data_IF_939105547881
#
_entry.id   IF_939105547881
#
_cell.length_a   1.000
_cell.length_b   1.000
_cell.length_c   1.000
_cell.angle_alpha   90.00
_cell.angle_beta   90.00
_cell.angle_gamma   90.00
#
_symmetry.space_group_name_H-M   'P 1'
#
loop_
_entity.id
_entity.type
_entity.pdbx_description
1 polymer ?
#
# COMPACT_ATOMS: atom_id res chain seq x y z
N UNK A 1 8.14 -5.78 9.51
CA UNK A 1 7.09 -4.57 8.73
C UNK A 1 7.32 -3.46 9.72
N UNK A 2 8.14 -2.18 9.11
CA UNK A 2 8.34 -1.28 9.94
C UNK A 2 7.41 -0.22 10.30
N UNK A 3 7.71 0.41 11.28
CA UNK A 3 7.16 1.32 12.07
C UNK A 3 6.79 2.77 10.94
N UNK A 4 7.61 2.98 10.12
CA UNK A 4 7.44 4.00 8.79
C UNK A 4 6.36 3.46 8.09
N UNK A 5 6.31 2.26 7.52
CA UNK A 5 4.92 1.61 6.85
C UNK A 5 3.57 1.85 7.62
N UNK A 6 3.61 1.14 8.35
CA UNK A 6 2.20 1.35 9.57
C UNK A 6 1.58 3.27 9.15
N UNK A 7 2.69 4.11 9.65
CA UNK A 7 2.54 5.95 10.01
C UNK A 7 1.86 5.64 8.18
N UNK A 8 3.09 5.67 7.67
CA UNK A 8 1.90 5.87 5.99
C UNK A 8 0.53 4.96 5.69
N UNK A 9 0.29 3.99 5.91
CA UNK A 9 -0.96 3.01 6.03
C UNK A 9 -2.15 4.34 6.68
N UNK A 10 -1.61 4.56 7.96
CA UNK A 10 -2.97 5.60 8.78
C UNK A 10 -2.68 6.78 8.02
N UNK A 11 -1.76 7.49 7.48
CA UNK A 11 -2.34 9.00 6.60
C UNK A 11 -3.48 8.53 5.41
N UNK A 12 -2.84 7.34 4.66
CA UNK A 12 -4.09 6.62 3.85
C UNK A 12 -5.49 6.65 4.50
N UNK A 13 -5.41 6.30 5.77
CA UNK A 13 -6.92 5.87 6.19
C UNK A 13 -7.26 7.31 6.47
N UNK A 14 -6.17 8.10 6.59
CA UNK A 14 -7.13 9.48 6.76
C UNK A 14 -7.64 10.21 6.20
N UNK A 15 -6.89 10.05 4.91
CA UNK A 15 -7.48 10.61 4.06
C UNK A 15 -8.47 9.88 3.49
N UNK A 16 -8.47 8.55 2.81
CA UNK A 16 -10.15 8.13 2.90
C UNK A 16 -11.07 7.96 3.99
N UNK A 17 -10.59 8.57 5.06
CA UNK A 17 -11.98 8.83 6.33
C UNK A 17 -12.54 10.44 5.59
N UNK A 18 -11.89 11.00 5.07
CA UNK A 18 -12.52 12.13 4.61
C UNK A 18 -13.56 12.19 3.51
N UNK A 19 -13.31 11.27 3.10
CA UNK A 19 -14.13 10.71 1.97
C UNK A 19 -15.24 9.63 2.34
N UNK A 20 -15.33 9.33 3.50
CA UNK A 20 -15.98 7.80 4.18
C UNK A 20 -16.71 7.91 3.97
N UNK A 21 -18.20 8.36 3.00
CA UNK A 21 -19.61 8.69 2.30
C UNK A 21 -20.09 8.16 1.22
N UNK A 22 -18.39 8.44 0.68
CA UNK A 22 -18.57 8.64 -0.96
C UNK A 22 -17.76 7.20 -1.44
N UNK A 23 -18.46 6.29 -1.41
CA UNK A 23 -18.02 4.74 -1.81
C UNK A 23 -17.57 4.72 -3.15
N UNK A 24 -17.74 5.74 -4.08
CA UNK A 24 -17.26 5.33 -5.66
C UNK A 24 -15.74 6.35 -5.53
N UNK A 25 -15.33 7.49 -4.57
CA UNK A 25 -14.00 8.24 -4.66
C UNK A 25 -12.77 6.99 -3.66
N UNK A 26 -13.62 6.16 -2.62
CA UNK A 26 -12.85 5.08 -1.99
C UNK A 26 -12.33 3.79 -3.00
N UNK A 27 -13.17 3.44 -3.79
CA UNK A 27 -13.28 2.60 -4.83
C UNK A 27 -12.81 2.87 -6.47
N UNK A 28 -12.57 4.17 -6.23
CA UNK A 28 -11.62 4.49 -7.21
C UNK A 28 -10.52 3.99 -7.68
N UNK A 29 -10.39 3.17 -8.94
CA UNK A 29 -9.35 2.35 -9.55
C UNK A 29 -7.95 2.96 -9.61
N UNK A 30 -7.64 4.47 -9.74
CA UNK A 30 -6.58 5.46 -9.72
C UNK A 30 -5.84 5.98 -8.50
N UNK A 31 -7.20 6.28 -7.05
CA UNK A 31 -7.42 7.47 -6.43
C UNK A 31 -7.86 6.88 -5.20
N UNK A 32 -8.45 5.77 -4.81
CA UNK A 32 -8.97 5.48 -4.06
C UNK A 32 -8.10 4.70 -3.11
N UNK A 33 -8.67 3.35 -2.15
CA UNK A 33 -8.10 3.11 -0.97
C UNK A 33 -6.92 2.24 -1.65
N UNK A 34 -7.24 1.10 -2.39
CA UNK A 34 -6.53 0.24 -3.01
C UNK A 34 -5.14 0.62 -4.17
N UNK A 35 -5.38 1.54 -4.78
CA UNK A 35 -4.32 2.14 -5.51
C UNK A 35 -3.17 2.47 -4.85
N UNK A 36 -3.54 3.43 -3.11
CA UNK A 36 -2.64 3.91 -2.59
C UNK A 36 -1.92 3.05 -1.55
N UNK A 37 -2.44 1.85 -1.27
CA UNK A 37 -1.81 0.82 -0.26
C UNK A 37 -0.93 0.47 -1.71
N UNK A 38 -1.13 -0.21 -2.56
CA UNK A 38 -0.35 -0.98 -3.56
C UNK A 38 0.41 0.19 -3.76
N UNK A 39 0.53 1.41 -3.88
CA UNK A 39 1.84 2.07 -3.60
C UNK A 39 2.64 2.05 -2.76
N UNK A 40 2.31 2.24 -1.66
CA UNK A 40 3.15 2.13 -0.52
C UNK A 40 4.03 1.12 -0.38
N UNK A 41 3.39 -0.04 -0.66
CA UNK A 41 3.69 -1.54 -0.45
C UNK A 41 5.27 -1.61 -1.51
N UNK A 42 5.06 -0.93 -2.90
CA UNK A 42 6.06 -0.94 -4.02
C UNK A 42 7.22 0.02 -3.58
N UNK A 43 6.62 1.39 -3.00
CA UNK A 43 7.91 2.35 -2.46
C UNK A 43 8.22 1.70 -1.26
N UNK A 44 8.08 0.76 -0.62
CA UNK A 44 8.63 0.29 0.89
C UNK A 44 9.66 -1.13 -0.49
N UNK A 45 9.06 -2.02 -0.85
CA UNK A 45 10.27 -2.74 -1.39
C UNK A 45 10.91 -2.27 -2.23
N UNK A 46 11.04 -1.17 -3.03
CA UNK A 46 11.93 -0.44 -3.91
C UNK A 46 13.16 0.16 -2.59
N UNK A 47 12.39 0.66 -1.96
CA UNK A 47 13.26 1.00 -0.71
C UNK A 47 14.38 0.19 0.18
N UNK A 48 13.57 -1.11 0.19
CA UNK A 48 14.39 -1.86 0.68
C UNK A 48 15.21 -3.15 0.33
N UNK A 49 15.10 -2.83 -1.31
CA UNK A 49 15.55 -3.39 -2.52
C UNK A 49 16.94 -2.38 -2.75
N UNK A 50 17.00 -1.01 -2.49
CA UNK A 50 17.55 0.01 -2.85
C UNK A 50 18.69 0.07 -1.86
N UNK A 51 18.64 -0.11 -0.88
CA UNK A 51 18.74 -0.37 1.23
C UNK A 51 20.20 -1.16 1.17
N UNK A 52 21.49 -0.87 0.98
CA UNK A 52 22.56 -2.09 1.14
C UNK A 52 23.10 -2.71 1.94
N UNK A 53 21.89 -1.95 3.08
CA UNK A 53 22.30 -1.81 4.77
C UNK A 53 20.80 -2.53 5.30
N UNK A 54 20.03 -2.38 4.40
CA UNK A 54 18.61 -2.93 5.20
C UNK A 54 18.71 -4.23 5.94
N UNK A 55 18.10 -4.61 6.73
CA UNK A 55 18.22 -5.66 8.17
C UNK A 55 16.64 -6.34 7.67
N UNK A 56 16.33 -6.07 6.28
CA UNK A 56 15.07 -6.52 5.79
C UNK A 56 15.18 -8.04 4.98
N UNK A 57 14.68 -9.24 5.80
CA UNK A 57 14.10 -10.10 5.16
C UNK A 57 13.70 -10.67 3.95
N UNK A 58 14.21 -11.68 3.73
CA UNK A 58 13.47 -12.10 2.47
C UNK A 58 12.24 -12.57 2.21
N UNK A 59 11.67 -12.83 3.60
CA UNK A 59 10.54 -13.13 3.52
C UNK A 59 9.64 -11.74 4.02
N UNK A 60 10.17 -10.69 5.11
CA UNK A 60 9.45 -9.98 5.02
C UNK A 60 9.04 -9.17 3.06
N UNK A 61 10.15 -9.03 2.73
CA UNK A 61 9.85 -8.78 1.36
C UNK A 61 8.87 -9.56 0.45
N UNK A 62 8.78 -10.91 0.31
CA UNK A 62 7.68 -11.51 -0.25
C UNK A 62 6.58 -11.57 0.40
N UNK A 63 6.49 -11.14 1.84
CA UNK A 63 5.12 -10.61 2.27
C UNK A 63 4.45 -9.51 1.32
N UNK A 64 5.37 -7.95 1.60
CA UNK A 64 5.16 -7.34 1.22
C UNK A 64 4.67 -6.88 -0.13
N UNK A 65 5.40 -7.93 -1.31
CA UNK A 65 5.32 -8.00 -2.54
C UNK A 65 3.80 -9.14 -2.16
N UNK A 66 3.73 -9.72 -1.81
CA UNK A 66 1.89 -10.51 -1.53
C UNK A 66 0.94 -9.51 -1.34
N UNK A 67 1.21 -8.16 -0.31
CA UNK A 67 -0.01 -7.66 -0.38
C UNK A 67 -0.10 -6.49 -1.26
N UNK A 68 1.18 -6.08 -2.04
CA UNK A 68 1.25 -5.10 -3.30
C UNK A 68 0.04 -6.02 -4.18
N UNK A 69 0.74 -7.31 -4.07
CA UNK A 69 -0.23 -7.59 -5.56
C UNK A 69 -1.98 -8.07 -5.01
N UNK A 70 -2.03 -7.81 -3.79
CA UNK A 70 -2.98 -8.37 -3.26
C UNK A 70 -4.45 -6.92 -3.92
N UNK A 71 -3.31 -5.96 -3.01
CA UNK A 71 -4.22 -5.01 -3.71
C UNK A 71 -4.15 -4.57 -4.76
N UNK A 72 -3.56 -5.01 -5.86
CA UNK A 72 -3.30 -4.80 -7.08
C UNK A 72 -4.44 -5.36 -7.95
N UNK A 73 -4.91 -6.62 -7.28
CA UNK A 73 -5.85 -7.22 -7.53
C UNK A 73 -7.01 -6.70 -7.56
N UNK A 74 -7.55 -6.51 -5.82
CA UNK A 74 -8.08 -5.45 -5.88
C UNK A 74 -8.98 -3.83 -6.31
N UNK A 75 -7.97 -3.23 -6.74
CA UNK A 75 -7.71 -2.53 -7.70
C UNK A 75 -8.43 -2.75 -8.70
N UNK A 76 -8.03 -4.02 -9.91
CA UNK A 76 -8.43 -4.19 -11.16
C UNK A 76 -9.32 -4.78 -10.99
N UNK A 77 -10.18 -5.41 -10.07
CA UNK A 77 -11.60 -5.21 -9.70
C UNK A 77 -12.58 -4.47 -9.32
N UNK A 78 -12.08 -3.18 -8.93
CA UNK A 78 -12.87 -1.84 -8.43
C UNK A 78 -13.81 -1.59 -9.82
N UNK A 79 -15.13 -1.27 -9.48
CA UNK A 79 -15.56 -0.46 -10.31
C UNK A 79 -15.53 0.81 -11.37
#
# INVERSE_FOLDING_TARGET
MSESLYSSCAEVLSVCQAAKDDLAALLDPNTGFAPRLRQLCRDQITEAENSASSDVSQEELDVLRMEANTWGLLQAVMP
#
